data_IF_532379655691
#
_entry.id   IF_532379655691
#
_cell.length_a   1.000
_cell.length_b   1.000
_cell.length_c   1.000
_cell.angle_alpha   90.00
_cell.angle_beta   90.00
_cell.angle_gamma   90.00
#
_symmetry.space_group_name_H-M   'P 1'
#
loop_
_entity.id
_entity.type
_entity.pdbx_description
1 polymer ?
#
# COMPACT_ATOMS: atom_id res chain seq x y z
N UNK A 1 -3.91 -15.85 -5.47
CA UNK A 1 -3.81 -15.04 -4.22
C UNK A 1 -2.42 -14.32 -4.72
N UNK A 2 -2.16 -12.96 -5.32
CA UNK A 2 -1.54 -12.60 -6.06
C UNK A 2 -0.71 -11.58 -5.07
N UNK A 3 -0.41 -11.65 -4.43
CA UNK A 3 0.45 -10.27 -3.47
C UNK A 3 1.47 -10.88 -2.59
N UNK A 4 1.06 -11.53 -1.78
CA UNK A 4 1.74 -12.83 -0.45
C UNK A 4 3.21 -13.35 -1.16
N UNK A 5 2.66 -13.63 -2.15
CA UNK A 5 4.30 -14.64 -2.80
C UNK A 5 5.47 -13.85 -2.90
N UNK A 6 5.10 -12.75 -3.92
CA UNK A 6 5.76 -11.74 -4.46
C UNK A 6 6.39 -10.96 -3.29
N UNK A 7 5.93 -10.85 -2.08
CA UNK A 7 5.88 -10.02 -0.89
C UNK A 7 6.71 -10.59 -0.54
N UNK A 8 6.80 -12.20 -0.16
CA UNK A 8 8.13 -12.88 0.75
C UNK A 8 9.16 -12.86 -0.11
N UNK A 9 8.48 -13.41 -1.31
CA UNK A 9 10.06 -13.72 -2.08
C UNK A 9 11.13 -12.13 -2.23
N UNK A 10 10.68 -10.97 -2.21
CA UNK A 10 11.30 -9.54 -2.10
C UNK A 10 11.90 -9.23 -0.56
N UNK A 11 10.92 -9.67 0.02
CA UNK A 11 11.30 -9.61 1.76
C UNK A 11 12.62 -10.54 1.60
N UNK A 12 12.33 -11.78 1.51
CA UNK A 12 13.71 -12.70 1.67
C UNK A 12 15.04 -11.83 1.01
N UNK A 13 14.91 -11.36 -0.72
CA UNK A 13 16.29 -11.06 -0.70
C UNK A 13 16.39 -9.31 -1.16
N UNK A 14 15.73 -9.03 -0.68
CA UNK A 14 16.10 -7.18 -0.90
C UNK A 14 14.94 -6.51 0.54
N UNK A 15 14.35 -7.46 1.49
CA UNK A 15 14.14 -6.19 2.62
C UNK A 15 14.32 -5.76 3.67
N UNK A 16 14.84 -4.59 3.95
CA UNK A 16 15.38 -4.31 5.46
C UNK A 16 14.81 -3.99 6.50
N UNK A 17 15.13 -5.66 7.34
CA UNK A 17 14.35 -5.94 8.51
C UNK A 17 14.18 -4.84 9.73
N UNK A 18 15.13 -3.51 9.62
CA UNK A 18 15.11 -2.71 10.57
C UNK A 18 13.94 -1.49 10.43
N UNK A 19 13.41 -1.71 9.11
CA UNK A 19 13.24 -0.63 8.34
C UNK A 19 11.72 -0.46 8.89
N UNK A 20 10.99 -1.76 10.41
CA UNK A 20 9.66 -1.72 10.55
C UNK A 20 8.89 -1.99 9.45
N UNK A 21 7.69 -1.34 9.47
CA UNK A 21 6.36 -1.48 8.44
C UNK A 21 6.94 -0.92 6.86
N UNK A 22 8.29 -0.58 6.65
CA UNK A 22 8.50 0.06 5.60
C UNK A 22 9.70 -1.07 4.66
N UNK A 23 9.23 -2.68 5.18
CA UNK A 23 10.94 -3.23 4.75
C UNK A 23 10.81 -3.25 3.56
N UNK A 24 10.16 -3.14 2.72
CA UNK A 24 10.46 -3.01 1.26
C UNK A 24 10.58 -1.77 0.40
N UNK A 25 10.83 -0.59 1.10
CA UNK A 25 11.25 0.89 0.61
C UNK A 25 12.11 0.93 -0.19
N UNK A 26 13.51 0.19 -0.02
CA UNK A 26 14.84 0.48 -0.68
C UNK A 26 14.93 -0.54 -1.36
N UNK A 27 14.14 -1.97 -1.83
CA UNK A 27 14.33 -2.58 -2.28
C UNK A 27 14.77 -2.46 -4.02
N UNK A 28 15.59 -2.83 -4.86
CA UNK A 28 16.54 -2.63 -6.01
C UNK A 28 15.56 -3.04 -7.11
N UNK A 29 16.02 -2.77 -8.14
CA UNK A 29 15.67 -3.54 -9.40
C UNK A 29 15.69 -4.66 -9.85
N UNK A 30 17.12 -4.85 -9.15
CA UNK A 30 17.75 -6.35 -9.05
C UNK A 30 16.79 -7.31 -8.61
N UNK A 31 16.65 -6.62 -6.99
CA UNK A 31 16.14 -7.87 -5.86
C UNK A 31 14.49 -7.98 -6.62
N UNK A 32 13.96 -6.86 -7.22
CA UNK A 32 12.52 -7.01 -7.66
C UNK A 32 12.46 -8.35 -8.65
N UNK A 33 13.94 -8.21 -10.07
CA UNK A 33 13.99 -9.62 -11.01
C UNK A 33 14.19 -10.58 -10.29
N UNK A 34 15.00 -10.27 -9.15
CA UNK A 34 15.32 -12.27 -8.59
C UNK A 34 14.32 -12.88 -7.95
N UNK A 35 13.25 -11.77 -7.10
CA UNK A 35 12.31 -12.16 -6.61
C UNK A 35 10.99 -12.94 -7.80
N UNK A 36 11.04 -11.84 -9.07
CA UNK A 36 9.70 -12.53 -9.93
C UNK A 36 10.91 -14.21 -10.26
N UNK A 37 11.95 -14.16 -10.79
CA UNK A 37 12.57 -15.35 -10.92
C UNK A 37 12.73 -16.35 -10.17
N UNK A 38 12.79 -16.03 -8.72
CA UNK A 38 12.32 -17.28 -7.60
C UNK A 38 10.87 -17.83 -7.64
N UNK A 39 9.77 -16.79 -8.25
CA UNK A 39 8.23 -17.05 -7.95
C UNK A 39 8.43 -18.13 -9.14
N UNK A 40 8.71 -17.52 -10.26
CA UNK A 40 8.53 -18.17 -11.54
C UNK A 40 8.96 -19.73 -11.63
N UNK A 41 10.32 -19.86 -10.64
CA UNK A 41 10.73 -21.28 -10.31
C UNK A 41 10.17 -22.25 -9.90
N UNK A 42 9.21 -21.65 -8.54
CA UNK A 42 8.27 -22.31 -7.68
C UNK A 42 8.88 -22.45 -6.47
N UNK A 43 10.00 -21.58 -6.12
CA UNK A 43 10.66 -21.36 -4.71
C UNK A 43 10.28 -20.66 -4.00
N UNK A 44 8.91 -20.40 -3.56
CA UNK A 44 7.73 -19.67 -2.24
C UNK A 44 6.33 -20.17 -2.58
N UNK A 45 6.18 -20.74 -1.40
CA UNK A 45 5.17 -21.54 -1.26
C UNK A 45 4.26 -20.51 0.16
N UNK A 46 2.72 -20.32 -0.10
CA UNK A 46 2.20 -19.60 0.60
C UNK A 46 0.87 -20.24 1.33
N UNK A 47 1.19 -20.48 2.46
CA UNK A 47 -0.04 -21.61 3.36
C UNK A 47 -0.62 -20.78 4.22
N UNK A 48 -2.13 -20.99 4.71
CA UNK A 48 -2.66 -20.74 5.69
C UNK A 48 -2.69 -21.60 6.69
N UNK A 49 -2.03 -20.86 7.58
CA UNK A 49 -2.16 -21.66 9.28
C UNK A 49 -3.48 -22.18 10.15
N UNK A 50 -3.57 -23.43 10.14
CA UNK A 50 -4.67 -23.87 10.98
C UNK A 50 -4.32 -24.67 11.76
N UNK A 51 -5.07 -24.73 13.54
CA UNK A 51 -5.91 -23.67 13.38
C UNK A 51 -4.98 -22.57 13.75
N UNK A 52 -5.49 -21.37 13.68
CA UNK A 52 -5.32 -19.84 14.59
C UNK A 52 -6.18 -19.86 14.90
N UNK A 53 -5.77 -19.00 15.94
CA UNK A 53 -7.02 -18.41 16.74
C UNK A 53 -6.50 -17.06 17.06
N UNK A 54 -5.38 -16.53 16.58
CA UNK A 54 -4.70 -15.15 16.86
C UNK A 54 -4.50 -14.11 15.37
N UNK A 55 -5.55 -12.68 15.51
CA UNK A 55 -5.93 -12.24 14.97
C UNK A 55 -4.82 -11.44 13.60
N UNK A 56 -3.81 -11.65 14.35
CA UNK A 56 -2.77 -11.95 13.02
C UNK A 56 -1.22 -13.09 13.58
N UNK A 57 -1.11 -13.35 12.83
CA UNK A 57 0.03 -14.75 12.53
C UNK A 57 0.76 -14.57 11.60
N UNK A 58 2.02 -15.03 11.36
CA UNK A 58 3.03 -14.74 10.32
C UNK A 58 3.83 -15.88 10.55
N UNK A 59 4.47 -16.63 9.83
CA UNK A 59 5.30 -18.07 9.98
C UNK A 59 5.74 -17.77 8.75
N UNK A 60 7.38 -17.63 8.58
CA UNK A 60 8.30 -17.23 7.71
C UNK A 60 9.79 -18.23 8.07
N UNK A 61 9.39 -19.07 6.63
CA UNK A 61 10.64 -19.86 6.74
C UNK A 61 11.39 -19.85 5.57
N UNK A 62 12.41 -19.49 5.73
CA UNK A 62 13.61 -20.30 4.51
C UNK A 62 14.89 -21.18 4.49
N UNK A 63 15.16 -21.28 2.80
CA UNK A 63 15.95 -22.49 3.23
C UNK A 63 17.35 -22.06 2.66
N UNK A 64 18.03 -22.39 2.63
CA UNK A 64 19.58 -22.29 2.06
C UNK A 64 20.02 -23.99 2.05
N UNK A 65 19.88 -25.12 1.02
CA UNK A 65 21.02 -25.97 1.07
C UNK A 65 19.85 -26.84 2.23
N UNK A 66 20.59 -27.60 2.87
CA UNK A 66 20.01 -28.38 3.78
C UNK A 66 19.83 -27.53 5.27
N UNK A 67 20.32 -26.34 5.20
CA UNK A 67 19.95 -25.61 6.71
C UNK A 67 18.84 -25.03 6.20
N UNK A 68 17.69 -24.33 7.75
CA UNK A 68 16.83 -23.23 7.45
C UNK A 68 16.43 -22.43 8.53
N UNK A 69 15.86 -21.57 8.60
CA UNK A 69 15.55 -20.51 9.62
C UNK A 69 14.41 -20.60 9.55
N UNK A 70 13.62 -20.24 10.29
CA UNK A 70 11.80 -19.50 10.38
C UNK A 70 11.77 -18.58 11.76
N UNK A 71 11.05 -17.84 11.53
CA UNK A 71 10.37 -16.10 12.41
C UNK A 71 9.01 -16.71 12.29
N UNK A 72 8.34 -16.45 13.43
CA UNK A 72 7.09 -16.44 13.83
C UNK A 72 6.92 -14.83 14.14
N UNK A 73 5.79 -14.29 13.42
CA UNK A 73 5.40 -13.19 14.43
C UNK A 73 3.49 -13.74 14.68
N UNK A 74 3.15 -12.84 16.38
CA UNK A 74 2.04 -12.73 16.60
C UNK A 74 1.47 -11.75 17.02
N UNK A 75 0.10 -11.04 17.20
CA UNK A 75 -0.56 -10.40 17.49
C UNK A 75 -0.38 -8.81 16.75
N UNK A 76 0.84 -8.14 16.60
CA UNK A 76 1.87 -7.07 16.11
C UNK A 76 2.62 -7.41 14.26
N UNK A 77 2.54 -6.39 13.68
CA UNK A 77 3.30 -6.83 12.47
C UNK A 77 4.49 -6.80 13.17
N UNK A 78 5.03 -6.20 13.69
CA UNK A 78 6.64 -6.01 13.96
C UNK A 78 6.81 -7.33 15.43
N UNK A 79 5.83 -8.04 15.52
CA UNK A 79 6.08 -8.58 17.49
C UNK A 79 6.69 -10.27 17.04
N UNK A 80 8.05 -10.17 16.88
CA UNK A 80 8.46 -11.54 16.61
C UNK A 80 8.54 -12.09 17.87
N UNK A 81 7.65 -13.68 18.03
CA UNK A 81 7.31 -14.18 19.54
C UNK A 81 8.56 -15.36 19.47
N UNK A 82 8.93 -16.07 18.52
CA UNK A 82 10.16 -17.02 17.98
C UNK A 82 10.79 -16.93 16.92
N UNK A 83 12.17 -17.14 17.00
CA UNK A 83 13.09 -17.53 15.88
C UNK A 83 13.87 -19.21 16.03
N UNK A 84 13.49 -20.06 15.08
CA UNK A 84 14.29 -21.21 15.15
C UNK A 84 15.43 -21.24 13.48
N UNK A 85 15.74 -22.28 13.96
CA UNK A 85 16.75 -22.70 13.09
C UNK A 85 17.41 -24.28 12.84
N UNK A 86 17.63 -24.77 11.93
CA UNK A 86 18.20 -26.41 12.11
C UNK A 86 18.93 -26.64 13.23
N UNK A 87 19.36 -25.75 14.13
CA UNK A 87 20.32 -25.78 15.41
C UNK A 87 19.25 -25.79 16.44
N UNK A 88 17.99 -26.05 16.46
CA UNK A 88 17.25 -25.47 17.57
C UNK A 88 16.84 -23.92 17.49
N UNK A 89 15.74 -23.67 18.85
CA UNK A 89 15.63 -22.13 19.06
C UNK A 89 16.44 -21.50 19.15
N UNK A 90 16.56 -20.31 18.52
CA UNK A 90 17.51 -19.10 18.69
C UNK A 90 16.93 -18.06 20.20
N UNK A 91 15.48 -17.43 19.65
CA UNK A 91 14.73 -17.26 20.38
C UNK A 91 13.97 -17.48 20.71
N UNK A 92 12.76 -17.43 21.61
CA UNK A 92 11.46 -17.65 22.11
C UNK A 92 11.03 -16.25 22.83
N UNK A 93 10.28 -14.98 22.97
CA UNK A 93 9.81 -14.48 23.51
C UNK A 93 8.56 -15.48 24.57
N UNK A 94 9.87 -15.38 26.40
CA UNK A 94 9.24 -15.60 27.52
C UNK A 94 7.86 -15.14 27.49
N UNK A 95 6.98 -15.73 28.11
CA UNK A 95 5.19 -15.15 28.04
C UNK A 95 5.17 -14.30 29.30
N UNK A 96 6.43 -13.18 29.42
CA UNK A 96 6.61 -12.55 30.00
C UNK A 96 7.65 -11.54 29.60
N UNK A 97 7.17 -10.95 28.45
CA UNK A 97 7.26 -9.06 28.16
C UNK A 97 6.25 -8.55 28.93
N UNK A 98 6.34 -7.98 29.61
CA UNK A 98 5.21 -6.95 30.75
C UNK A 98 4.39 -6.36 29.22
N UNK A 99 3.21 -6.28 29.60
CA UNK A 99 2.56 -5.17 28.86
C UNK A 99 2.90 -4.09 29.62
N UNK A 100 3.80 -3.52 29.33
CA UNK A 100 3.49 -2.18 29.38
C UNK A 100 2.49 -1.71 29.07
N UNK A 101 1.69 -1.32 29.60
CA UNK A 101 0.23 -0.31 29.13
C UNK A 101 0.66 0.62 28.33
N UNK A 102 1.12 0.26 26.94
CA UNK A 102 1.33 1.44 26.16
C UNK A 102 -0.32 1.38 26.10
N UNK A 103 -1.11 2.77 26.48
CA UNK A 103 -2.04 3.41 25.59
C UNK A 103 -2.38 3.31 24.78
N UNK A 104 -2.94 2.45 24.23
CA UNK A 104 -3.49 2.42 22.55
C UNK A 104 -4.01 3.54 22.05
N UNK A 105 -3.30 3.74 20.79
CA UNK A 105 -3.75 4.95 19.96
C UNK A 105 -4.89 5.09 20.29
N UNK A 106 -5.45 3.58 20.01
CA UNK A 106 -7.32 4.36 20.34
C UNK A 106 -8.01 4.16 21.22
N UNK A 107 -7.30 4.09 22.60
CA UNK A 107 -7.94 4.54 23.79
C UNK A 107 -7.39 6.16 24.25
N UNK A 108 -6.38 6.50 23.72
CA UNK A 108 -5.74 8.00 23.60
C UNK A 108 -7.42 8.83 22.96
N UNK A 109 -7.37 8.29 21.62
CA UNK A 109 -8.39 8.81 20.47
C UNK A 109 -10.07 8.60 21.24
N UNK A 110 -10.20 7.61 22.19
CA UNK A 110 -11.85 7.61 22.66
C UNK A 110 -11.98 8.44 23.83
N UNK A 111 -10.74 9.17 24.51
CA UNK A 111 -10.58 9.98 25.03
C UNK A 111 -10.51 11.69 25.03
N UNK A 112 -10.16 12.05 23.65
CA UNK A 112 -9.73 13.29 23.24
C UNK A 112 -10.76 13.88 22.32
N UNK A 113 -11.25 15.10 22.58
CA UNK A 113 -12.56 15.86 21.64
C UNK A 113 -12.07 16.21 20.59
N UNK A 114 -12.67 16.80 19.57
CA UNK A 114 -12.55 17.10 18.49
C UNK A 114 -11.92 18.43 18.71
N UNK A 115 -12.72 19.58 19.68
CA UNK A 115 -11.63 20.57 20.31
C UNK A 115 -10.15 20.25 20.19
N UNK A 116 -9.57 19.52 21.01
CA UNK A 116 -8.49 19.05 21.41
C UNK A 116 -8.02 18.64 20.55
N UNK A 117 -8.18 18.32 19.15
CA UNK A 117 -7.54 17.19 17.92
C UNK A 117 -7.54 18.95 16.70
N UNK A 118 -8.21 19.78 17.14
CA UNK A 118 -8.08 21.00 16.48
C UNK A 118 -6.86 21.89 17.01
N UNK A 119 -6.96 22.16 18.24
CA UNK A 119 -5.61 22.88 19.03
C UNK A 119 -4.62 22.24 18.50
N UNK A 120 -4.45 20.69 18.83
CA UNK A 120 -3.07 20.50 18.61
C UNK A 120 -2.83 20.72 16.93
N UNK A 121 -3.91 20.27 16.33
CA UNK A 121 -3.45 20.35 14.31
C UNK A 121 -2.90 22.03 14.12
N UNK A 122 -3.58 22.82 15.26
CA UNK A 122 -2.87 24.26 14.77
C UNK A 122 -1.64 24.80 15.94
N UNK A 123 -1.38 24.01 16.83
CA UNK A 123 -0.49 24.47 17.52
C UNK A 123 0.88 23.86 16.90
N UNK A 124 0.65 22.57 16.80
CA UNK A 124 2.36 21.25 16.08
C UNK A 124 2.95 22.00 15.06
N UNK A 125 4.31 21.85 15.27
CA UNK A 125 5.01 22.55 14.18
C UNK A 125 5.09 21.62 12.56
N UNK A 126 4.82 22.01 12.02
CA UNK A 126 4.02 21.15 10.46
C UNK A 126 5.51 20.21 10.07
N UNK A 127 6.86 20.61 10.42
CA UNK A 127 7.55 19.65 10.32
C UNK A 127 7.61 18.13 10.86
N UNK A 128 6.47 17.86 12.40
CA UNK A 128 6.46 17.40 12.79
C UNK A 128 5.51 16.37 12.42
N UNK A 129 4.06 16.85 11.87
CA UNK A 129 3.63 15.68 11.02
C UNK A 129 3.53 16.13 9.28
N UNK A 130 4.64 16.43 8.75
CA UNK A 130 4.92 16.53 7.37
C UNK A 130 4.48 15.41 6.83
N UNK A 131 4.75 14.12 7.28
CA UNK A 131 4.59 12.48 6.89
C UNK A 131 3.66 12.11 6.61
N UNK A 132 2.73 13.21 7.07
CA UNK A 132 0.90 13.06 6.88
C UNK A 132 0.81 12.91 5.63
N UNK A 133 1.11 14.01 4.90
CA UNK A 133 1.44 14.52 3.90
C UNK A 133 2.10 13.54 2.78
N UNK A 134 3.40 13.50 2.96
CA UNK A 134 3.69 12.59 2.04
C UNK A 134 3.19 11.02 2.24
N UNK A 135 2.37 10.56 3.05
CA UNK A 135 1.53 10.07 3.17
C UNK A 135 0.51 9.84 2.03
N UNK A 136 -0.19 10.89 2.08
CA UNK A 136 -1.10 11.17 1.40
C UNK A 136 -1.14 11.09 -0.21
N UNK A 137 0.46 11.66 0.00
CA UNK A 137 1.40 12.19 -2.03
C UNK A 137 1.58 10.54 -2.31
N UNK A 138 2.04 9.15 -1.37
CA UNK A 138 1.96 8.05 -1.34
C UNK A 138 0.73 7.47 -1.41
N UNK A 139 -0.20 7.18 -1.37
CA UNK A 139 -1.62 6.96 -1.42
C UNK A 139 -2.37 7.20 -2.56
N UNK A 140 -2.55 8.54 -2.54
CA UNK A 140 -2.72 9.40 -3.95
C UNK A 140 -2.30 8.59 -5.14
N UNK A 141 -0.80 8.56 -5.41
CA UNK A 141 -0.13 8.07 -5.92
C UNK A 141 -0.41 6.42 -6.57
N UNK A 142 -0.53 6.05 -5.59
CA UNK A 142 -0.95 4.38 -5.68
C UNK A 142 -2.19 4.16 -6.01
N UNK A 143 -3.28 4.90 -5.60
CA UNK A 143 -4.78 4.43 -5.72
C UNK A 143 -4.84 5.03 -7.28
N UNK A 144 -3.76 6.05 -8.02
CA UNK A 144 -4.58 6.61 -9.28
C UNK A 144 -3.75 5.34 -9.91
N UNK A 145 -2.69 4.73 -9.84
CA UNK A 145 -1.96 3.19 -10.44
C UNK A 145 -3.03 2.54 -10.42
N UNK A 146 -3.45 2.15 -9.12
CA UNK A 146 -4.56 0.64 -9.39
C UNK A 146 -5.67 1.24 -10.06
N UNK A 147 -6.22 2.01 -9.96
CA UNK A 147 -7.37 2.47 -10.93
C UNK A 147 -7.02 2.37 -12.78
N UNK A 148 -5.57 2.97 -13.04
CA UNK A 148 -5.67 2.81 -14.44
C UNK A 148 -5.08 1.19 -14.83
N UNK A 149 -4.32 0.62 -14.19
CA UNK A 149 -3.81 -0.67 -13.90
C UNK A 149 -4.82 -2.10 -13.92
N UNK A 150 -4.49 -3.33 -14.44
CA UNK A 150 -5.66 -3.80 -13.91
C UNK A 150 -4.42 -4.67 -12.63
N UNK A 151 -4.58 -4.42 -11.36
CA UNK A 151 -3.97 -4.57 -9.75
C UNK A 151 -5.15 -5.07 -9.20
N UNK A 152 -4.55 -6.61 -8.67
CA UNK A 152 -5.45 -7.75 -7.71
C UNK A 152 -6.36 -7.83 -8.18
N UNK A 153 -7.89 -7.06 -7.42
CA UNK A 153 -9.58 -7.31 -7.84
C UNK A 153 -9.71 -6.51 -8.39
N UNK A 154 -9.43 -5.05 -8.79
CA UNK A 154 -9.76 -4.45 -9.69
C UNK A 154 -10.57 -3.97 -9.05
N UNK A 155 -11.32 -3.36 -7.85
CA UNK A 155 -12.48 -3.08 -7.06
C UNK A 155 -12.53 -1.48 -7.58
N UNK A 156 -11.64 -0.93 -7.18
CA UNK A 156 -11.81 0.52 -7.64
C UNK A 156 -11.86 0.84 -8.92
N UNK A 157 -11.24 -0.02 -9.96
CA UNK A 157 -11.94 0.33 -11.02
C UNK A 157 -12.88 -0.27 -11.60
N UNK A 158 -13.54 -1.50 -10.92
CA UNK A 158 -14.85 -1.74 -11.36
C UNK A 158 -15.99 -0.60 -10.81
N UNK A 159 -15.90 -0.45 -9.46
CA UNK A 159 -16.78 0.59 -8.92
C UNK A 159 -16.76 1.80 -10.17
N UNK A 160 -15.83 2.61 -9.96
CA UNK A 160 -15.84 3.70 -10.88
C UNK A 160 -16.93 3.57 -12.44
N UNK A 161 -16.15 2.20 -13.22
CA UNK A 161 -17.23 1.85 -13.94
C UNK A 161 -18.89 1.42 -14.23
N UNK A 162 -18.85 0.81 -12.50
CA UNK A 162 -20.35 0.98 -12.52
C UNK A 162 -21.06 2.45 -11.73
N UNK A 163 -20.58 3.03 -11.67
CA UNK A 163 -20.83 4.35 -11.24
C UNK A 163 -21.13 5.30 -12.78
N UNK A 164 -20.06 5.19 -13.38
CA UNK A 164 -19.76 5.77 -15.09
C UNK A 164 -21.17 5.05 -15.85
N UNK A 165 -21.74 3.96 -15.46
CA UNK A 165 -22.56 3.22 -16.05
C UNK A 165 -24.50 3.51 -15.34
N UNK A 166 -24.16 4.52 -14.59
CA UNK A 166 -25.66 4.86 -13.87
C UNK A 166 -25.79 3.63 -13.02
N UNK A 167 -25.08 2.74 -12.96
CA UNK A 167 -26.03 1.41 -11.59
C UNK A 167 -25.58 1.65 -10.00
N UNK A 168 -24.51 2.47 -9.95
CA UNK A 168 -24.52 2.87 -8.83
C UNK A 168 -24.44 4.55 -8.55
N UNK A 169 -24.71 5.29 -7.50
CA UNK A 169 -24.91 6.88 -7.28
C UNK A 169 -23.52 7.29 -7.12
N UNK A 170 -22.97 8.68 -7.55
CA UNK A 170 -21.84 9.21 -7.28
C UNK A 170 -21.97 10.00 -6.22
N UNK A 171 -22.07 8.88 -5.15
CA UNK A 171 -22.18 9.90 -3.37
C UNK A 171 -20.77 9.57 -2.72
N UNK A 172 -20.97 9.55 -1.28
CA UNK A 172 -19.98 9.87 0.17
C UNK A 172 -19.14 8.45 0.12
N UNK A 173 -20.39 7.53 -0.31
CA UNK A 173 -20.29 5.96 -0.08
C UNK A 173 -19.06 5.37 -0.78
N UNK A 174 -19.40 5.92 -2.11
CA UNK A 174 -19.09 4.96 -3.69
C UNK A 174 -17.19 5.72 -3.41
N UNK A 175 -17.42 7.38 -3.42
CA UNK A 175 -16.13 8.22 -3.40
C UNK A 175 -14.91 8.27 -2.25
N UNK A 176 -15.75 6.99 -1.24
CA UNK A 176 -14.49 6.56 -0.48
C UNK A 176 -13.39 5.53 -1.41
N UNK A 177 -14.24 4.45 -2.00
CA UNK A 177 -13.86 3.61 -2.89
C UNK A 177 -13.07 4.15 -4.17
N UNK A 178 -13.38 5.43 -4.33
CA UNK A 178 -12.69 6.08 -5.72
C UNK A 178 -11.98 7.47 -5.18
N UNK A 179 -10.73 6.97 -4.98
CA UNK A 179 -9.84 8.24 -4.55
C UNK A 179 -9.34 9.52 -5.54
N UNK A 180 -9.94 8.97 -6.61
CA UNK A 180 -9.79 10.46 -7.46
C UNK A 180 -10.32 11.20 -7.76
N UNK A 181 -11.17 11.18 -6.60
CA UNK A 181 -12.49 12.75 -6.88
C UNK A 181 -11.51 13.38 -5.56
N UNK A 182 -10.90 13.05 -4.57
CA UNK A 182 -10.38 13.66 -3.39
C UNK A 182 -8.67 14.27 -3.92
N UNK A 183 -8.38 13.60 -4.58
CA UNK A 183 -6.94 14.27 -5.04
C UNK A 183 -6.95 15.60 -5.93
N UNK A 184 -7.97 15.80 -7.04
CA UNK A 184 -7.78 16.52 -7.57
C UNK A 184 -9.13 17.65 -8.02
N UNK A 185 -9.83 17.42 -6.55
CA UNK A 185 -10.70 18.86 -6.30
C UNK A 185 -10.10 19.87 -5.12
N UNK A 186 -8.50 19.74 -5.29
CA UNK A 186 -7.87 21.31 -5.09
C UNK A 186 -7.29 22.30 -6.08
N UNK A 187 -8.03 22.15 -6.91
CA UNK A 187 -7.79 23.79 -8.11
C UNK A 187 -9.13 24.13 -8.20
N UNK A 188 -9.69 25.47 -7.79
CA UNK A 188 -10.64 25.87 -7.87
C UNK A 188 -11.80 25.54 -6.94
N UNK A 189 -11.42 26.20 -6.10
CA UNK A 189 -12.20 26.61 -5.09
C UNK A 189 -12.79 27.81 -5.85
N UNK A 190 -13.81 28.19 -6.19
CA UNK A 190 -14.40 29.14 -6.24
C UNK A 190 -16.04 29.05 -6.99
N UNK A 191 -17.54 29.34 -6.37
CA UNK A 191 -18.27 29.12 -6.80
C UNK A 191 -18.01 30.67 -7.53
N UNK A 192 -19.00 30.48 -9.16
CA UNK A 192 -19.49 31.16 -9.59
C UNK A 192 -18.78 31.43 -10.96
N UNK A 193 -19.80 31.39 -12.21
CA UNK A 193 -20.26 31.50 -13.45
C UNK A 193 -18.76 31.95 -14.48
N UNK A 194 -18.81 31.18 -15.44
CA UNK A 194 -19.16 31.08 -17.13
C UNK A 194 -17.78 31.85 -18.02
N UNK A 195 -17.24 31.46 -19.09
CA UNK A 195 -16.70 31.36 -19.97
C UNK A 195 -14.96 31.26 -20.22
N UNK A 196 -15.00 30.69 -20.75
CA UNK A 196 -14.58 30.86 -22.93
C UNK A 196 -13.32 31.62 -21.98
N UNK A 197 -11.92 30.93 -22.70
CA UNK A 197 -11.28 31.08 -23.69
C UNK A 197 -10.09 30.21 -23.72
N UNK A 198 -9.63 29.65 -25.18
CA UNK A 198 -8.90 28.50 -25.95
C UNK A 198 -7.96 28.82 -24.70
N UNK A 199 -6.56 27.60 -25.32
CA UNK A 199 -5.28 27.46 -25.38
C UNK A 199 -5.09 26.31 -25.66
N UNK A 200 -5.06 25.99 -27.12
CA UNK A 200 -4.30 24.65 -27.64
C UNK A 200 -2.83 25.31 -27.34
N UNK A 201 -2.20 24.04 -26.81
CA UNK A 201 -0.49 24.17 -27.20
C UNK A 201 -0.04 22.51 -28.21
N UNK A 202 -0.03 23.04 -28.89
CA UNK A 202 0.82 22.01 -30.23
C UNK A 202 2.04 22.43 -30.34
N UNK A 203 2.91 21.26 -30.16
CA UNK A 203 4.91 21.66 -30.41
C UNK A 203 4.85 20.84 -31.72
N UNK A 204 5.59 21.46 -32.53
CA UNK A 204 5.63 21.12 -34.27
C UNK A 204 6.84 20.00 -34.04
N UNK A 205 6.76 19.19 -35.31
CA UNK A 205 7.87 18.22 -35.71
C UNK A 205 7.22 17.40 -36.53
N UNK A 206 7.21 17.43 -38.42
CA UNK A 206 7.01 16.81 -39.25
C UNK A 206 6.67 15.65 -39.03
N UNK A 207 6.53 14.60 -39.91
CA UNK A 207 6.47 13.64 -41.08
C UNK A 207 5.29 13.54 -41.44
N UNK A 208 5.88 14.12 -43.13
CA UNK A 208 5.16 14.02 -44.11
C UNK A 208 4.89 12.31 -44.81
N UNK A 209 4.05 11.56 -45.18
CA UNK A 209 3.76 11.02 -46.35
C UNK A 209 1.95 10.38 -46.12
N UNK A 210 1.02 10.56 -46.95
CA UNK A 210 1.08 10.74 -47.89
C UNK A 210 0.64 9.52 -48.61
N UNK A 211 -0.78 10.03 -49.61
CA UNK A 211 -1.75 9.49 -50.09
C UNK A 211 -2.68 8.25 -49.63
N UNK A 212 -4.20 8.28 -49.83
CA UNK A 212 -5.06 8.60 -50.87
C UNK A 212 -6.69 8.53 -51.15
N UNK A 213 -7.18 9.06 -51.46
CA UNK A 213 -8.76 9.43 -52.37
C UNK A 213 -9.61 8.29 -51.64
N UNK A 214 -10.71 8.46 -51.35
CA UNK A 214 -11.69 9.33 -51.96
C UNK A 214 -13.09 8.19 -51.90
N UNK A 215 -14.19 8.42 -51.48
CA UNK A 215 -15.30 8.43 -52.08
C UNK A 215 -16.63 8.09 -52.54
N UNK A 216 -17.67 8.19 -51.73
CA UNK A 216 -18.61 7.91 -51.56
C UNK A 216 -18.91 6.43 -50.43
#
# INVERSE_FOLDING_TARGET
MVGLPIAAALGALGGDAKAGLEVLKDASAKAVADAKAMLAAGHVAVMLQEPCNDILFSRAKVYSGDSWACVTIVGDHTNIVRIETDKGVVFTQADNAQEEEKTSPLGVLSHTSLEEILAFVNAVPFDAIRFILDAARLNGALSQEGLRGSWGLHIGSTLAKQCDRGLLAKDLSTAIFDPYQRGVRRQNGRCHVARDEQLRFRQPGDYRHGASHGGC
#
